data_IF_759913209020
#
_entry.id   IF_759913209020
#
_cell.length_a   1.000
_cell.length_b   1.000
_cell.length_c   1.000
_cell.angle_alpha   90.00
_cell.angle_beta   90.00
_cell.angle_gamma   90.00
#
_symmetry.space_group_name_H-M   'P 1'
#
loop_
_entity.id
_entity.type
_entity.pdbx_description
1 polymer ?
#
# COMPACT_ATOMS: atom_id res chain seq x y z
N UNK A 1 22.80 -6.54 6.03
CA UNK A 1 22.00 -5.47 4.97
C UNK A 1 21.46 -4.50 5.28
N UNK A 2 21.89 -3.11 4.86
CA UNK A 2 20.76 -2.06 4.64
C UNK A 2 19.35 -2.41 4.00
N UNK A 3 18.65 -2.25 4.45
CA UNK A 3 17.34 -2.64 3.65
C UNK A 3 16.95 -1.58 2.18
N UNK A 4 16.91 -1.66 1.34
CA UNK A 4 16.55 -0.74 0.11
C UNK A 4 15.23 -0.40 -0.09
N UNK A 5 14.93 0.17 -0.34
CA UNK A 5 13.16 0.18 -0.32
C UNK A 5 13.60 0.30 -2.42
N UNK A 6 12.24 0.34 -3.04
CA UNK A 6 12.62 0.06 -4.85
C UNK A 6 11.06 0.67 -5.02
N UNK A 7 11.41 2.01 -6.14
CA UNK A 7 9.68 2.45 -6.54
C UNK A 7 9.74 2.58 -7.91
N UNK A 8 8.78 2.09 -8.64
CA UNK A 8 8.57 1.85 -9.97
C UNK A 8 7.40 3.07 -10.18
N UNK A 9 7.84 4.35 -10.64
CA UNK A 9 7.06 5.46 -10.99
C UNK A 9 6.90 5.70 -12.27
N UNK A 10 5.79 6.05 -13.07
CA UNK A 10 4.99 6.45 -14.09
C UNK A 10 5.02 7.72 -14.31
N UNK A 11 5.19 7.90 -15.64
CA UNK A 11 4.83 10.28 -15.74
C UNK A 11 3.97 10.52 -15.13
N UNK A 12 3.86 11.79 -14.75
CA UNK A 12 2.95 12.29 -13.71
C UNK A 12 1.32 12.14 -14.51
N UNK A 13 0.57 11.88 -13.48
CA UNK A 13 -0.73 11.52 -13.81
C UNK A 13 -1.69 13.21 -12.98
N UNK A 14 -2.85 13.64 -13.80
CA UNK A 14 -3.86 14.50 -13.29
C UNK A 14 -4.75 13.58 -12.91
N UNK A 15 -4.76 13.77 -10.97
CA UNK A 15 -6.02 13.00 -10.54
C UNK A 15 -6.91 14.10 -10.23
N UNK A 16 -6.63 15.53 -10.27
CA UNK A 16 -7.95 16.49 -10.30
C UNK A 16 -7.91 17.63 -11.27
N UNK A 17 -9.16 17.84 -11.66
CA UNK A 17 -9.35 19.28 -12.41
C UNK A 17 -8.80 20.25 -12.03
N UNK A 18 -8.40 20.91 -12.79
CA UNK A 18 -7.84 22.43 -12.23
C UNK A 18 -8.82 23.26 -12.14
N UNK A 19 -10.09 23.37 -12.99
CA UNK A 19 -10.86 24.14 -13.26
C UNK A 19 -11.89 24.49 -11.55
N UNK A 20 -12.62 23.17 -11.49
CA UNK A 20 -14.00 22.69 -10.64
C UNK A 20 -13.07 22.02 -9.32
N UNK A 21 -11.81 21.62 -9.07
CA UNK A 21 -11.11 20.75 -8.29
C UNK A 21 -11.46 19.72 -7.95
N UNK A 22 -12.86 19.12 -9.11
CA UNK A 22 -12.89 17.56 -8.45
C UNK A 22 -11.75 16.31 -9.18
N UNK A 23 -11.98 15.66 -8.06
CA UNK A 23 -11.12 14.15 -8.04
C UNK A 23 -11.42 13.45 -9.75
N UNK A 24 -10.69 13.05 -10.44
CA UNK A 24 -11.34 11.86 -11.84
C UNK A 24 -10.90 10.66 -10.92
N UNK A 25 -11.96 9.84 -11.22
CA UNK A 25 -11.95 8.61 -11.03
C UNK A 25 -10.85 7.42 -11.78
N UNK A 26 -10.67 6.59 -10.81
CA UNK A 26 -9.20 5.89 -11.14
C UNK A 26 -9.62 4.57 -10.89
N UNK A 27 -8.85 3.50 -11.68
CA UNK A 27 -8.44 2.29 -12.16
C UNK A 27 -7.66 1.74 -11.86
N UNK A 28 -6.93 1.25 -11.54
CA UNK A 28 -5.33 0.40 -11.43
C UNK A 28 -5.48 -1.16 -11.30
N UNK A 29 -5.10 -1.77 -12.01
CA UNK A 29 -5.08 -3.43 -11.64
C UNK A 29 -3.67 -3.96 -12.24
N UNK A 30 -3.20 -5.02 -11.26
CA UNK A 30 -1.76 -5.25 -11.53
C UNK A 30 -1.50 -6.97 -10.89
N UNK A 31 -0.97 -7.93 -11.18
CA UNK A 31 -0.35 -8.78 -10.60
C UNK A 31 0.91 -9.07 -9.94
N UNK A 32 0.95 -9.81 -8.85
CA UNK A 32 2.30 -9.88 -8.35
C UNK A 32 2.32 -11.36 -7.71
N UNK A 33 3.34 -11.87 -7.13
CA UNK A 33 3.73 -13.18 -6.62
C UNK A 33 4.74 -12.49 -5.49
N UNK A 34 4.26 -12.92 -4.00
CA UNK A 34 5.53 -12.71 -2.89
C UNK A 34 5.97 -13.59 -2.85
N UNK A 35 7.50 -14.02 -2.81
CA UNK A 35 7.90 -15.47 -2.69
C UNK A 35 8.92 -15.06 -1.81
N UNK A 36 9.40 -15.41 -0.77
CA UNK A 36 10.41 -15.42 1.01
C UNK A 36 11.20 -16.26 0.51
N UNK A 37 12.16 -15.67 0.23
CA UNK A 37 13.71 -16.20 0.38
C UNK A 37 13.91 -17.43 1.96
N UNK A 38 13.86 -16.23 2.79
CA UNK A 38 13.69 -16.96 4.39
C UNK A 38 12.14 -17.12 4.89
N UNK A 39 11.08 -17.58 4.60
CA UNK A 39 9.83 -17.63 5.58
C UNK A 39 9.36 -17.10 6.54
N UNK A 40 10.64 -17.14 7.88
CA UNK A 40 10.96 -17.03 8.48
C UNK A 40 11.17 -15.30 9.32
N UNK A 41 12.25 -14.63 8.32
CA UNK A 41 12.51 -13.44 8.37
C UNK A 41 11.94 -12.65 8.07
N UNK A 42 10.52 -12.85 7.14
CA UNK A 42 9.69 -12.32 6.54
C UNK A 42 10.58 -10.67 5.43
N UNK A 43 9.31 -10.49 4.08
CA UNK A 43 10.05 -9.56 3.26
C UNK A 43 8.90 -8.47 3.69
N UNK A 44 9.36 -7.62 3.39
CA UNK A 44 8.86 -6.09 3.52
C UNK A 44 7.66 -6.08 2.67
N UNK A 45 6.88 -5.16 2.61
CA UNK A 45 5.29 -5.43 2.16
C UNK A 45 5.41 -4.32 0.84
N UNK A 46 4.48 -4.88 0.31
CA UNK A 46 4.38 -4.16 -1.08
C UNK A 46 2.70 -2.77 -1.15
N UNK A 47 3.57 -1.33 -1.52
CA UNK A 47 2.32 -0.38 -1.67
C UNK A 47 2.18 -0.24 -3.51
N UNK A 48 1.03 0.27 -3.29
CA UNK A 48 0.22 1.19 -4.84
C UNK A 48 0.13 2.44 -4.00
N UNK A 49 1.21 3.91 -4.41
CA UNK A 49 1.26 4.73 -3.87
C UNK A 49 0.43 5.80 -5.20
N UNK A 50 -0.09 7.11 -4.40
CA UNK A 50 -0.25 7.87 -5.34
C UNK A 50 0.17 9.17 -4.54
N UNK A 51 1.37 9.77 -5.15
CA UNK A 51 2.25 10.75 -4.20
C UNK A 51 2.06 12.53 -5.21
N UNK A 52 1.83 13.62 -4.54
CA UNK A 52 2.67 14.65 -5.45
C UNK A 52 4.03 14.48 -5.98
N UNK A 53 5.26 13.86 -5.81
CA UNK A 53 6.61 13.89 -5.94
C UNK A 53 7.05 12.36 -6.12
N UNK A 54 7.58 11.79 -6.51
CA UNK A 54 8.43 10.42 -6.85
C UNK A 54 9.82 10.78 -5.86
N UNK A 55 10.32 12.10 -5.60
CA UNK A 55 10.90 12.37 -4.97
C UNK A 55 10.70 11.91 -2.93
N UNK A 56 10.56 10.64 -2.17
CA UNK A 56 10.51 10.47 -1.21
C UNK A 56 11.43 10.22 -0.26
N UNK A 57 12.39 11.90 -0.16
CA UNK A 57 13.29 11.93 0.81
C UNK A 57 13.07 11.42 2.05
N UNK A 58 14.25 10.92 2.15
CA UNK A 58 14.52 10.34 4.11
C UNK A 58 13.25 9.20 4.50
N UNK A 59 12.77 8.67 3.43
CA UNK A 59 12.12 7.52 3.57
C UNK A 59 12.64 6.57 4.19
N UNK A 60 12.06 5.92 5.18
CA UNK A 60 12.94 4.66 5.41
C UNK A 60 12.08 3.23 5.15
N UNK A 61 12.91 2.31 4.88
CA UNK A 61 12.43 0.94 4.26
C UNK A 61 11.78 0.45 5.50
N UNK A 62 11.24 -1.09 5.22
CA UNK A 62 10.74 -1.89 6.36
C UNK A 62 9.29 -1.35 6.29
N UNK A 63 8.74 -0.97 7.73
CA UNK A 63 7.57 -0.63 8.30
C UNK A 63 7.25 0.34 7.73
N UNK A 64 7.72 1.54 7.25
CA UNK A 64 7.45 2.51 6.61
C UNK A 64 7.46 2.64 5.32
N UNK A 65 7.50 1.55 4.54
CA UNK A 65 7.55 0.96 3.22
C UNK A 65 8.27 1.76 1.81
N UNK A 66 9.19 2.29 2.79
CA UNK A 66 9.80 3.32 1.61
C UNK A 66 8.90 4.68 1.45
N UNK A 67 8.00 4.90 2.06
CA UNK A 67 6.84 5.88 1.75
C UNK A 67 6.71 7.19 3.21
N UNK A 68 7.60 6.66 3.76
CA UNK A 68 7.88 7.56 5.22
C UNK A 68 8.85 7.57 6.14
N UNK A 69 9.04 8.37 7.02
CA UNK A 69 9.50 8.10 8.43
C UNK A 69 9.22 9.06 9.62
N UNK A 70 9.83 8.63 10.78
CA UNK A 70 9.25 8.42 11.88
C UNK A 70 8.78 10.23 12.35
N UNK A 71 9.60 11.06 11.43
CA UNK A 71 9.39 12.87 11.34
C UNK A 71 8.35 13.25 10.84
N UNK A 72 7.69 12.63 9.62
CA UNK A 72 6.64 13.09 8.99
C UNK A 72 5.58 12.26 8.69
N UNK A 73 5.24 10.93 9.40
CA UNK A 73 4.27 10.55 10.07
C UNK A 73 2.98 11.23 10.39
N UNK A 74 2.14 11.51 9.76
CA UNK A 74 0.81 12.24 9.68
C UNK A 74 0.86 13.79 9.13
N UNK A 75 1.87 14.11 8.67
CA UNK A 75 2.08 15.18 7.65
C UNK A 75 1.37 14.74 6.89
N UNK A 76 -0.08 15.67 6.62
CA UNK A 76 -0.74 15.86 5.38
C UNK A 76 -0.34 17.10 4.27
N UNK A 77 1.29 17.72 4.23
CA UNK A 77 1.46 18.14 3.67
C UNK A 77 2.26 17.01 2.30
N UNK A 78 2.83 16.10 2.88
CA UNK A 78 3.29 15.48 1.84
C UNK A 78 2.38 14.85 0.80
N UNK A 79 1.20 14.80 1.27
CA UNK A 79 -0.25 14.42 0.24
C UNK A 79 -0.04 12.80 -0.67
N UNK A 80 0.45 11.88 0.37
CA UNK A 80 0.75 10.63 -0.18
C UNK A 80 -0.46 9.90 -0.02
N UNK A 81 -1.25 8.64 -0.37
CA UNK A 81 -1.71 7.96 -0.42
C UNK A 81 -1.32 6.68 -0.65
N UNK A 82 -1.76 5.63 -0.30
CA UNK A 82 -1.00 4.20 0.00
C UNK A 82 -2.34 3.20 -0.11
N UNK A 83 -2.70 1.94 -0.94
CA UNK A 83 -2.83 1.00 -0.62
C UNK A 83 -1.41 0.01 -0.26
N UNK A 84 -1.25 -0.57 1.09
CA UNK A 84 -0.60 -1.53 1.53
C UNK A 84 -1.07 -2.86 1.42
N UNK A 85 -0.06 -4.00 1.23
CA UNK A 85 0.00 -5.34 0.96
C UNK A 85 0.71 -5.63 2.76
N UNK A 86 0.33 -6.30 3.31
CA UNK A 86 1.14 -5.88 4.67
C UNK A 86 1.34 -7.32 5.21
N UNK A 87 2.61 -8.02 5.52
CA UNK A 87 2.68 -9.51 5.84
C UNK A 87 3.13 -9.53 7.16
N UNK A 88 3.68 -8.32 7.70
CA UNK A 88 4.79 -7.80 9.29
C UNK A 88 3.17 -6.99 9.90
N UNK A 89 3.45 -7.53 11.40
CA UNK A 89 2.41 -6.90 12.11
C UNK A 89 3.51 -6.11 13.19
N UNK A 90 2.98 -4.85 12.80
CA UNK A 90 3.90 -3.41 13.21
C UNK A 90 2.95 -3.15 14.59
N UNK A 91 2.96 -3.43 15.68
CA UNK A 91 2.38 -2.85 17.17
C UNK A 91 2.55 -1.08 17.19
N UNK A 92 3.27 -0.69 16.48
CA UNK A 92 3.56 0.98 16.65
C UNK A 92 2.31 1.25 15.63
N UNK A 93 2.00 1.07 14.39
CA UNK A 93 1.25 0.92 13.20
C UNK A 93 0.05 0.82 13.67
N UNK A 94 -0.45 0.29 14.64
CA UNK A 94 -1.64 -0.49 15.09
C UNK A 94 -2.15 -1.83 14.15
N UNK A 95 -1.26 -2.41 13.38
CA UNK A 95 -1.34 -3.42 12.45
C UNK A 95 -2.87 -4.52 13.11
N UNK A 96 -3.60 -4.50 12.40
CA UNK A 96 -4.57 -6.02 12.66
C UNK A 96 -4.17 -7.08 12.97
N UNK A 97 -2.90 -7.44 11.91
CA UNK A 97 -2.61 -8.84 11.96
C UNK A 97 -1.15 -8.61 10.89
N UNK A 98 -0.10 -9.64 11.10
CA UNK A 98 0.48 -10.25 9.86
C UNK A 98 0.15 -10.59 8.39
N UNK A 99 -0.83 -10.35 7.86
CA UNK A 99 -1.41 -10.40 6.74
C UNK A 99 -2.69 -9.79 6.35
N UNK A 100 -2.67 -8.24 6.10
CA UNK A 100 -3.91 -7.55 6.21
C UNK A 100 -3.53 -6.83 4.82
N UNK A 101 -4.48 -6.01 4.25
CA UNK A 101 -4.41 -4.93 3.38
C UNK A 101 -5.04 -3.57 4.07
N UNK A 102 -4.04 -2.47 3.75
CA UNK A 102 -4.58 -1.18 4.44
C UNK A 102 -4.28 -0.25 3.79
N UNK A 103 -5.48 1.10 3.79
CA UNK A 103 -5.50 2.07 3.20
C UNK A 103 -4.85 3.22 4.03
N UNK A 104 -3.77 3.97 3.40
CA UNK A 104 -2.97 4.70 4.19
C UNK A 104 -3.04 6.22 3.31
N UNK A 105 -2.99 7.22 4.84
CA UNK A 105 -3.39 8.89 4.45
C UNK A 105 -1.90 9.33 5.01
N UNK A 106 -1.04 9.64 4.42
CA UNK A 106 -0.31 10.40 4.59
C UNK A 106 0.38 9.65 6.14
N UNK A 107 -0.32 8.76 6.68
CA UNK A 107 0.46 8.08 8.05
C UNK A 107 0.55 6.27 7.57
N UNK A 108 1.59 5.63 8.55
CA UNK A 108 1.69 3.74 8.42
C UNK A 108 0.34 3.66 9.21
N UNK A 109 -0.09 4.42 10.12
CA UNK A 109 -1.32 3.90 10.70
C UNK A 109 -2.70 3.71 9.92
N UNK A 110 -3.01 2.51 9.40
CA UNK A 110 -4.32 2.45 8.18
C UNK A 110 -5.26 3.06 8.44
N UNK A 111 -6.03 4.15 7.37
CA UNK A 111 -7.14 4.65 7.84
C UNK A 111 -8.28 3.40 7.76
N UNK A 112 -8.25 2.46 7.43
CA UNK A 112 -9.16 1.03 6.94
C UNK A 112 -7.96 0.02 6.69
N UNK A 113 -7.95 -1.17 7.17
CA UNK A 113 -7.45 -2.23 7.03
C UNK A 113 -8.73 -3.40 7.50
N UNK A 114 -8.08 -4.42 6.56
CA UNK A 114 -8.72 -6.18 6.64
C UNK A 114 -8.14 -6.91 6.42
N UNK A 115 -8.00 -7.92 7.13
CA UNK A 115 -7.21 -9.18 7.04
C UNK A 115 -7.13 -9.62 5.32
N UNK A 116 -6.54 -10.03 4.50
CA UNK A 116 -6.13 -10.46 3.17
C UNK A 116 -7.15 -11.29 2.48
N UNK A 117 -8.19 -11.27 1.83
CA UNK A 117 -8.89 -12.18 1.58
C UNK A 117 -9.15 -11.52 0.11
N UNK A 118 -10.63 -12.35 -0.62
CA UNK A 118 -10.80 -12.70 -1.52
C UNK A 118 -12.61 -12.82 -1.28
N UNK A 119 -13.73 -12.28 -2.10
CA UNK A 119 -14.91 -12.44 -2.17
C UNK A 119 -14.81 -13.82 -3.78
N UNK A 120 -15.65 -14.70 -3.40
CA UNK A 120 -15.95 -15.39 -3.95
C UNK A 120 -17.52 -15.43 -4.66
N UNK A 121 -17.85 -15.98 -5.96
CA UNK A 121 -18.90 -16.03 -6.89
C UNK A 121 -20.10 -16.39 -5.30
N UNK A 122 -20.06 -17.01 -4.68
CA UNK A 122 -20.85 -16.86 -3.60
C UNK A 122 -21.03 -15.63 -2.47
N UNK A 123 -20.18 -14.56 -2.72
CA UNK A 123 -19.67 -13.42 -1.80
C UNK A 123 -19.64 -14.02 -0.67
N UNK A 124 -18.82 -15.29 -0.59
CA UNK A 124 -18.20 -15.59 0.84
C UNK A 124 -16.26 -15.13 0.67
N UNK A 125 -15.91 -14.48 1.98
CA UNK A 125 -14.74 -13.82 1.76
C UNK A 125 -14.15 -15.35 2.66
N UNK A 126 -13.13 -15.44 1.87
CA UNK A 126 -12.24 -16.71 1.32
C UNK A 126 -10.88 -15.80 2.10
N UNK A 127 -9.86 -16.74 2.74
CA UNK A 127 -8.54 -16.19 3.14
C UNK A 127 -7.31 -16.58 1.72
N UNK A 128 -6.80 -14.94 2.06
CA UNK A 128 -5.50 -15.12 1.39
C UNK A 128 -4.36 -14.57 1.77
N UNK A 129 -3.70 -15.66 1.51
CA UNK A 129 -2.18 -15.27 2.24
C UNK A 129 -1.28 -14.70 1.68
N UNK A 130 -0.73 -13.72 2.01
CA UNK A 130 -0.07 -12.81 0.59
C UNK A 130 1.08 -13.57 0.00
N UNK A 131 1.72 -13.82 1.12
CA UNK A 131 3.68 -14.53 1.80
C UNK A 131 3.06 -15.92 0.79
N UNK A 132 1.92 -16.54 -0.15
CA UNK A 132 1.71 -17.65 -0.21
C UNK A 132 2.65 -18.34 -1.45
N UNK A 133 3.30 -17.08 -2.29
CA UNK A 133 3.70 -17.77 -3.30
C UNK A 133 3.12 -17.80 -4.75
N UNK A 134 1.87 -17.51 -4.38
CA UNK A 134 1.28 -17.53 -5.19
C UNK A 134 0.68 -16.42 -6.27
N UNK A 135 0.09 -16.26 -7.91
CA UNK A 135 -0.10 -15.15 -8.27
C UNK A 135 -1.36 -14.72 -7.63
N UNK A 136 -1.03 -13.53 -7.53
CA UNK A 136 -2.18 -12.50 -6.68
C UNK A 136 -2.47 -11.52 -7.70
N UNK A 137 -4.25 -11.42 -8.29
CA UNK A 137 -4.35 -10.06 -9.08
C UNK A 137 -4.92 -9.26 -7.89
N UNK A 138 -4.78 -7.70 -8.33
CA UNK A 138 -5.46 -6.77 -7.46
C UNK A 138 -5.89 -5.79 -8.43
N UNK A 139 -6.87 -5.18 -7.68
CA UNK A 139 -7.58 -4.19 -8.83
C UNK A 139 -7.43 -3.03 -7.31
N UNK A 140 -7.57 -1.70 -7.58
CA UNK A 140 -7.75 -0.49 -7.04
C UNK A 140 -8.72 0.19 -7.49
N UNK A 141 -9.77 0.63 -7.50
CA UNK A 141 -10.86 1.46 -8.03
C UNK A 141 -11.25 2.36 -6.83
N UNK A 142 -11.29 3.79 -7.19
CA UNK A 142 -12.08 5.04 -7.06
C UNK A 142 -12.80 5.83 -7.86
N UNK A 143 -13.51 5.45 -7.70
CA UNK A 143 -14.93 6.02 -7.74
C UNK A 143 -15.36 7.76 -7.48
N UNK A 144 -15.03 8.84 -8.28
CA UNK A 144 -15.04 9.99 -8.14
C UNK A 144 -16.94 10.78 -8.40
N UNK A 145 -17.74 9.69 -8.60
CA UNK A 145 -19.01 10.00 -8.65
C UNK A 145 -19.90 9.17 -7.80
#
# INVERSE_FOLDING_TARGET
MTPISFHATFSPLRFKNSSNGEAFSLFASFAFTIILEYPKLGSHDLAFTIASSKDLRGALPRQYLGLLNASNIGNFSDHLFAVEFDMIQDFEFQDINDNHIGININNMISNASAPAGYYSDSSTKQNLTLKSGIRIQAWIDYNSM
#
